data_IF_545449623191
#
_entry.id   IF_545449623191
#
_cell.length_a   1.000
_cell.length_b   1.000
_cell.length_c   1.000
_cell.angle_alpha   90.00
_cell.angle_beta   90.00
_cell.angle_gamma   90.00
#
_symmetry.space_group_name_H-M   'P 1'
#
loop_
_entity.id
_entity.type
_entity.pdbx_description
1 polymer ?
#
# COMPACT_ATOMS: atom_id res chain seq x y z
N UNK A 1 8.71 2.06 5.16
CA UNK A 1 7.72 1.22 4.89
C UNK A 1 6.96 0.86 6.66
N UNK A 2 8.79 1.11 7.25
CA UNK A 2 7.63 0.47 9.01
C UNK A 2 6.57 0.74 9.47
N UNK A 3 6.03 1.97 8.92
CA UNK A 3 4.90 2.53 9.54
C UNK A 3 3.97 1.88 9.65
N UNK A 4 3.89 0.89 8.24
CA UNK A 4 2.48 0.32 7.60
C UNK A 4 2.61 -1.23 7.32
N UNK A 5 3.35 -1.54 8.35
CA UNK A 5 4.09 -3.03 7.89
C UNK A 5 3.24 -3.98 8.74
N UNK A 6 2.20 -3.12 9.85
CA UNK A 6 1.24 -4.14 10.77
C UNK A 6 -0.21 -4.44 9.91
N UNK A 7 -0.29 -3.09 9.05
CA UNK A 7 -1.47 -2.97 8.47
C UNK A 7 -1.36 -3.87 7.14
N UNK A 8 -0.49 -3.70 6.66
CA UNK A 8 -0.08 -3.96 5.28
C UNK A 8 0.06 -5.66 5.47
N UNK A 9 1.09 -6.09 6.62
CA UNK A 9 1.25 -7.44 6.06
C UNK A 9 0.56 -8.33 7.06
N UNK A 10 0.72 -7.61 8.43
CA UNK A 10 -0.51 -8.55 9.73
C UNK A 10 -2.04 -8.30 9.44
N UNK A 11 -2.58 -7.16 8.52
CA UNK A 11 -4.18 -7.09 8.02
C UNK A 11 -4.53 -6.45 9.55
N UNK A 12 -3.99 -5.44 10.13
CA UNK A 12 -4.53 -4.45 11.19
C UNK A 12 -5.25 -3.28 10.35
N UNK A 13 -6.10 -2.23 11.37
CA UNK A 13 -6.47 -1.14 10.86
C UNK A 13 -4.85 0.00 10.63
N UNK A 14 -4.51 1.07 9.63
CA UNK A 14 -3.02 1.79 9.67
C UNK A 14 -3.87 2.56 11.12
N UNK A 15 -2.39 2.92 11.42
CA UNK A 15 -1.87 3.80 12.36
C UNK A 15 -2.11 5.40 12.02
N UNK A 16 -2.56 6.30 12.51
CA UNK A 16 -2.31 7.56 12.66
C UNK A 16 -0.79 7.92 11.54
N UNK A 17 0.46 7.72 12.46
CA UNK A 17 1.41 7.77 11.59
C UNK A 17 1.42 7.06 10.28
N UNK A 18 0.78 5.74 10.05
CA UNK A 18 1.05 5.09 8.43
C UNK A 18 0.06 6.13 7.53
N UNK A 19 -1.05 6.28 8.24
CA UNK A 19 -2.02 7.21 7.48
C UNK A 19 -1.36 8.39 6.84
N UNK A 20 -0.67 9.27 7.77
CA UNK A 20 0.23 10.62 7.46
C UNK A 20 1.36 10.35 6.47
N UNK A 21 1.85 8.56 6.33
CA UNK A 21 2.79 8.61 5.24
C UNK A 21 2.44 8.23 4.03
N UNK A 22 1.26 7.62 4.18
CA UNK A 22 0.48 7.25 2.74
C UNK A 22 -0.57 8.21 2.25
N UNK A 23 -0.68 9.55 2.67
CA UNK A 23 -1.19 10.84 2.55
C UNK A 23 0.06 11.76 1.42
N UNK A 24 1.31 11.32 2.07
CA UNK A 24 2.48 12.39 1.54
C UNK A 24 3.05 11.59 0.78
N UNK A 25 3.18 10.65 0.71
CA UNK A 25 4.01 9.81 -0.46
C UNK A 25 3.35 9.25 -1.11
N UNK A 26 4.12 9.79 -2.65
CA UNK A 26 3.36 9.82 -3.79
C UNK A 26 3.96 7.80 -3.96
N UNK A 27 3.47 7.12 -5.27
CA UNK A 27 3.01 5.92 -5.43
C UNK A 27 4.49 5.58 -5.86
N UNK A 28 5.00 6.54 -6.76
CA UNK A 28 6.34 6.10 -7.53
C UNK A 28 7.64 6.19 -6.61
N UNK A 29 7.46 6.55 -5.43
CA UNK A 29 8.80 6.28 -4.51
C UNK A 29 8.32 5.06 -3.63
N UNK A 30 7.58 4.36 -3.42
CA UNK A 30 7.15 3.27 -2.43
C UNK A 30 7.01 2.37 -3.82
N UNK A 31 6.97 2.36 -5.10
CA UNK A 31 6.56 1.22 -5.97
C UNK A 31 8.25 0.91 -6.45
N UNK A 32 9.45 1.10 -6.13
CA UNK A 32 10.78 0.25 -6.39
C UNK A 32 11.05 -0.65 -5.32
N UNK A 33 10.12 -0.33 -4.44
CA UNK A 33 10.18 -1.45 -2.51
C UNK A 33 9.25 -2.70 -2.46
N UNK A 34 8.50 -2.64 -3.97
CA UNK A 34 7.31 -3.40 -4.19
C UNK A 34 7.95 -4.38 -4.79
N UNK A 35 9.11 -5.47 -4.54
CA UNK A 35 9.39 -6.31 -4.96
C UNK A 35 8.94 -7.65 -5.34
N UNK A 36 8.97 -8.71 -6.06
CA UNK A 36 8.37 -9.87 -6.22
C UNK A 36 8.17 -10.66 -4.45
N UNK A 37 9.35 -10.37 -3.69
CA UNK A 37 9.20 -10.90 -2.71
C UNK A 37 8.14 -10.63 -1.37
N UNK A 38 8.10 -9.16 -1.77
CA UNK A 38 6.98 -8.23 -1.17
C UNK A 38 5.96 -8.29 -1.52
N UNK A 39 5.23 -8.40 -2.76
CA UNK A 39 4.18 -8.99 -3.39
C UNK A 39 3.53 -9.31 -3.13
N UNK A 40 4.17 -11.43 -2.76
CA UNK A 40 3.60 -12.42 -2.09
C UNK A 40 3.15 -11.81 -0.72
N UNK A 41 3.25 -10.89 -0.25
CA UNK A 41 2.85 -10.73 1.41
C UNK A 41 1.76 -9.69 1.70
N UNK A 42 1.83 -9.31 0.01
CA UNK A 42 0.44 -8.28 0.01
C UNK A 42 -0.39 -8.62 -0.70
N UNK A 43 -1.80 -8.62 0.68
CA UNK A 43 -3.08 -8.87 0.11
C UNK A 43 -3.61 -7.85 -0.81
N UNK A 44 -3.56 -7.25 -1.61
CA UNK A 44 -3.47 -6.07 -2.70
C UNK A 44 -4.72 -5.59 -2.41
N UNK A 45 -6.20 -6.56 -2.27
CA UNK A 45 -7.25 -5.77 -2.09
C UNK A 45 -7.95 -5.66 -1.12
N UNK A 46 -7.12 -6.05 0.11
CA UNK A 46 -6.93 -5.38 1.42
C UNK A 46 -6.58 -4.43 1.67
N UNK A 47 -4.79 -3.89 0.81
CA UNK A 47 -4.02 -2.82 1.07
C UNK A 47 -4.93 -1.97 0.73
N UNK A 48 -5.70 -1.87 -0.54
CA UNK A 48 -6.19 -0.87 -1.07
C UNK A 48 -6.92 -0.26 -0.26
N UNK A 49 -8.08 -0.85 0.02
CA UNK A 49 -8.65 -0.50 1.42
C UNK A 49 -8.54 0.22 2.58
N UNK A 50 -7.22 -0.51 2.96
CA UNK A 50 -6.56 0.27 4.33
C UNK A 50 -5.88 1.75 3.49
N UNK A 51 -5.41 2.10 1.96
CA UNK A 51 -5.30 2.98 1.98
C UNK A 51 -6.22 4.16 1.30
N UNK A 52 -7.49 3.60 1.28
CA UNK A 52 -8.49 4.65 0.74
C UNK A 52 -9.23 4.89 1.92
N UNK A 53 -9.15 3.91 3.03
CA UNK A 53 -9.80 4.61 4.83
C UNK A 53 -8.51 5.36 5.27
N UNK A 54 -7.49 5.60 4.59
CA UNK A 54 -6.52 6.73 5.28
C UNK A 54 -7.20 8.13 4.38
N UNK A 55 -7.93 7.91 3.42
CA UNK A 55 -8.31 9.21 2.66
C UNK A 55 -7.50 9.50 1.01
N UNK A 56 -6.60 8.14 0.96
CA UNK A 56 -5.99 8.17 -0.13
C UNK A 56 -6.59 7.30 -1.07
N UNK A 57 -7.16 7.82 -2.56
CA UNK A 57 -7.38 6.91 -3.31
C UNK A 57 -6.11 6.08 -4.22
N UNK A 58 -5.84 4.83 -4.49
CA UNK A 58 -5.11 4.14 -5.36
C UNK A 58 -5.28 4.29 -6.50
N UNK A 59 -5.18 4.78 -8.11
CA UNK A 59 -5.22 4.30 -8.84
C UNK A 59 -5.39 3.20 -9.63
N UNK A 60 -6.70 2.63 -9.91
CA UNK A 60 -6.59 1.65 -11.01
C UNK A 60 -5.85 0.99 -12.12
N UNK A 61 -5.78 -0.28 -12.37
CA UNK A 61 -5.00 -0.86 -13.58
C UNK A 61 -3.56 0.08 -13.60
N UNK A 62 -2.78 -0.05 -12.17
CA UNK A 62 -1.72 0.94 -12.13
C UNK A 62 -0.43 0.29 -11.83
N UNK A 63 0.14 0.18 -12.25
CA UNK A 63 1.59 -0.87 -12.36
C UNK A 63 2.60 -0.44 -11.34
N UNK A 64 2.76 -1.08 -10.08
CA UNK A 64 3.41 -0.79 -8.91
C UNK A 64 4.51 -1.40 -8.50
N UNK A 65 5.83 -1.17 -9.00
CA UNK A 65 6.82 -2.35 -8.87
C UNK A 65 6.18 -3.74 -9.20
N UNK A 66 6.39 -4.44 -8.81
CA UNK A 66 5.63 -6.18 -9.02
C UNK A 66 4.39 -6.53 -9.16
N UNK A 67 3.58 -5.69 -8.32
CA UNK A 67 1.89 -5.67 -7.86
C UNK A 67 1.20 -4.45 -9.47
N UNK A 68 0.00 -4.84 -9.33
CA UNK A 68 -0.80 -4.15 -10.57
C UNK A 68 -1.80 -4.27 -9.69
N UNK A 69 -2.57 -3.01 -9.35
CA UNK A 69 -3.64 -2.60 -8.91
C UNK A 69 -4.78 -3.05 -10.27
N UNK A 70 -6.39 -3.72 -9.60
CA UNK A 70 -7.30 -4.17 -9.91
C UNK A 70 -8.20 -3.07 -10.61
N UNK A 71 -8.95 -3.40 -12.03
CA UNK A 71 -9.72 -2.11 -12.45
C UNK A 71 -10.63 -1.92 -11.69
#
# INVERSE_FOLDING_TARGET
>A
MVACKNAVIIGGSPSAYCCQRVRVRHFECVCPYVTPKVATLIPIGRTIKQIEGCGRSVPRNFKCGSITTPP
#
